data_IF_512325967645
#
_entry.id   IF_512325967645
#
_cell.length_a   1.000
_cell.length_b   1.000
_cell.length_c   1.000
_cell.angle_alpha   90.00
_cell.angle_beta   90.00
_cell.angle_gamma   90.00
#
_symmetry.space_group_name_H-M   'P 1'
#
loop_
_entity.id
_entity.type
_entity.pdbx_description
1 polymer ?
#
# COMPACT_ATOMS: atom_id res chain seq x y z
N UNK A 1 5.08 -11.70 -6.07
CA UNK A 1 5.36 -10.42 -5.42
C UNK A 1 4.19 -9.38 -5.71
N UNK A 2 4.23 -8.99 -5.04
CA UNK A 2 3.24 -7.15 -5.11
C UNK A 2 3.85 -6.00 -4.42
N UNK A 3 4.26 -4.82 -5.36
CA UNK A 3 5.05 -3.77 -4.70
C UNK A 3 4.07 -2.38 -4.41
N UNK A 4 4.62 -2.21 -3.19
CA UNK A 4 3.61 -1.30 -2.61
C UNK A 4 4.50 0.11 -2.57
N UNK A 5 4.14 0.87 -3.02
CA UNK A 5 5.14 2.19 -3.04
C UNK A 5 4.95 3.25 -2.35
N UNK A 6 6.15 2.91 -0.82
CA UNK A 6 5.91 3.94 0.22
C UNK A 6 5.93 5.47 0.24
N UNK A 7 4.76 6.14 0.28
CA UNK A 7 4.70 7.62 0.18
C UNK A 7 4.39 7.99 1.91
N UNK A 8 4.80 7.29 2.79
CA UNK A 8 4.45 8.14 4.07
C UNK A 8 5.45 8.86 4.62
N UNK A 9 6.39 9.47 3.93
CA UNK A 9 7.76 10.02 4.01
C UNK A 9 6.76 11.79 3.09
N UNK A 10 5.94 11.76 2.88
CA UNK A 10 5.62 13.08 1.69
C UNK A 10 4.62 13.24 2.04
N UNK A 11 5.42 14.70 3.06
CA UNK A 11 4.41 15.70 4.11
C UNK A 11 3.48 16.37 3.40
N UNK A 12 3.55 16.73 1.97
CA UNK A 12 2.52 17.73 1.06
C UNK A 12 1.45 17.02 0.75
N UNK A 13 0.39 17.11 1.19
CA UNK A 13 -1.13 16.53 0.81
C UNK A 13 -1.45 16.70 -1.15
N UNK A 14 -0.69 17.24 -1.35
CA UNK A 14 -1.22 17.57 -2.96
C UNK A 14 0.12 17.04 -3.35
N UNK A 15 1.26 17.44 -3.22
CA UNK A 15 2.14 15.74 -3.51
C UNK A 15 2.10 14.57 -3.79
N UNK A 16 1.11 13.88 -2.44
CA UNK A 16 1.22 12.86 -1.97
C UNK A 16 -0.12 12.56 -3.10
N UNK A 17 -0.94 13.30 -3.00
CA UNK A 17 -2.21 12.87 -3.86
C UNK A 17 -1.58 12.88 -5.32
N UNK A 18 -0.95 13.31 -6.00
CA UNK A 18 -0.18 13.91 -6.93
C UNK A 18 0.53 12.40 -7.68
N UNK A 19 1.12 11.80 -6.54
CA UNK A 19 1.92 10.86 -6.51
C UNK A 19 1.18 10.10 -6.39
N UNK A 20 0.10 9.78 -5.63
CA UNK A 20 -0.97 8.67 -5.80
C UNK A 20 -1.50 8.22 -7.03
N UNK A 21 -1.88 9.49 -7.56
CA UNK A 21 -2.62 9.43 -9.07
C UNK A 21 -1.43 8.90 -9.91
N UNK A 22 -0.51 8.93 -10.46
CA UNK A 22 0.76 8.91 -11.10
C UNK A 22 1.61 7.33 -10.79
N UNK A 23 1.02 6.87 -9.35
CA UNK A 23 1.01 5.21 -9.20
C UNK A 23 -0.30 4.37 -9.70
N UNK A 24 -0.99 5.29 -9.76
CA UNK A 24 -2.82 4.59 -10.16
C UNK A 24 -2.65 4.24 -11.39
N UNK A 25 -2.24 5.32 -12.38
CA UNK A 25 -2.11 5.54 -13.97
C UNK A 25 -0.93 4.50 -14.48
N UNK A 26 0.09 4.96 -14.09
CA UNK A 26 1.39 3.86 -14.09
C UNK A 26 0.91 2.38 -13.74
N UNK A 27 -0.08 1.84 -13.20
CA UNK A 27 -0.16 0.52 -12.83
C UNK A 27 0.84 -0.10 -11.66
N UNK A 28 1.01 0.87 -10.60
CA UNK A 28 1.88 0.22 -9.08
C UNK A 28 0.16 -0.33 -8.54
N UNK A 29 1.07 -1.85 -7.69
CA UNK A 29 -0.09 -2.52 -7.60
C UNK A 29 -0.69 -1.94 -6.02
N UNK A 30 0.20 -0.99 -5.51
CA UNK A 30 -0.51 -0.40 -4.52
C UNK A 30 0.29 0.41 -3.80
N UNK A 31 0.21 1.47 -2.62
CA UNK A 31 0.80 2.50 -1.91
C UNK A 31 0.37 2.32 -0.93
N UNK A 32 1.49 2.60 0.47
CA UNK A 32 1.40 2.88 1.24
C UNK A 32 1.52 4.34 2.02
N UNK A 33 0.24 4.52 2.74
CA UNK A 33 0.05 6.22 3.28
C UNK A 33 -0.15 6.49 4.83
N UNK A 34 0.05 7.33 5.55
CA UNK A 34 -0.05 7.75 6.76
C UNK A 34 -0.12 9.71 6.86
N UNK A 35 -0.65 9.63 7.92
CA UNK A 35 -0.77 11.10 8.40
C UNK A 35 -0.79 10.94 9.96
N UNK A 36 -0.71 12.23 10.20
CA UNK A 36 -0.60 12.64 11.86
C UNK A 36 -1.54 11.67 12.96
N UNK A 37 -1.38 11.54 13.95
CA UNK A 37 -1.87 10.33 14.30
C UNK A 37 -3.36 10.48 14.91
N UNK A 38 -4.87 9.90 14.46
CA UNK A 38 -5.78 10.54 14.12
C UNK A 38 -5.86 10.80 13.04
N UNK A 39 -5.29 10.97 11.60
CA UNK A 39 -5.90 11.67 10.41
C UNK A 39 -5.48 10.85 9.24
N UNK A 40 -5.09 9.49 9.45
CA UNK A 40 -4.14 8.36 8.34
C UNK A 40 -5.88 8.30 7.70
N UNK A 41 -6.55 7.82 8.20
CA UNK A 41 -8.04 7.01 7.69
C UNK A 41 -8.39 8.00 6.76
N UNK A 42 -8.58 9.68 7.11
CA UNK A 42 -8.88 10.65 6.72
C UNK A 42 -7.88 11.23 5.41
N UNK A 43 -6.75 10.83 5.53
CA UNK A 43 -5.94 11.29 4.13
C UNK A 43 -6.30 10.04 3.45
N UNK A 44 -6.34 8.58 3.65
CA UNK A 44 -6.46 7.72 3.21
C UNK A 44 -7.71 7.67 2.16
N UNK A 45 -8.60 8.50 2.77
CA UNK A 45 -10.29 8.96 2.32
C UNK A 45 -9.94 9.43 0.63
N UNK A 46 -9.06 10.39 0.91
CA UNK A 46 -9.20 11.54 -0.01
C UNK A 46 -8.31 11.16 -1.09
N UNK A 47 -7.46 10.03 -0.77
CA UNK A 47 -6.88 9.27 -1.93
C UNK A 47 -7.25 8.19 -2.48
N UNK A 48 -8.16 7.56 -1.94
CA UNK A 48 -8.77 6.85 -2.30
C UNK A 48 -10.24 6.98 -3.31
N UNK A 49 -10.66 8.54 -3.14
CA UNK A 49 -12.01 9.45 -3.57
C UNK A 49 -11.16 9.58 -5.03
N UNK A 50 -10.06 9.83 -4.76
CA UNK A 50 -8.73 10.55 -6.71
C UNK A 50 -7.91 9.09 -7.50
N UNK A 51 -8.42 8.07 -6.54
CA UNK A 51 -7.67 6.93 -7.55
C UNK A 51 -8.83 5.40 -7.89
N UNK A 52 -8.43 5.32 -8.65
CA UNK A 52 -9.60 4.36 -9.23
C UNK A 52 -9.10 2.49 -8.85
N UNK A 53 -7.38 1.95 -9.35
CA UNK A 53 -7.43 1.02 -9.33
C UNK A 53 -5.98 0.68 -8.03
N UNK A 54 -5.54 1.48 -7.85
CA UNK A 54 -3.78 1.30 -6.88
C UNK A 54 -4.71 0.61 -5.69
N UNK A 55 -4.12 -0.46 -4.70
CA UNK A 55 -4.25 -0.62 -3.15
C UNK A 55 -3.53 0.48 -2.50
N UNK A 56 -4.70 0.39 -1.28
CA UNK A 56 -4.35 1.36 -0.26
C UNK A 56 -3.85 0.99 0.94
N UNK A 57 -2.95 0.62 1.32
CA UNK A 57 -2.23 0.09 2.37
C UNK A 57 -1.88 1.62 3.40
N UNK A 58 -2.81 1.72 3.96
CA UNK A 58 -2.98 2.66 5.82
C UNK A 58 -2.29 2.12 6.94
N UNK A 59 -1.21 3.08 6.96
CA UNK A 59 0.01 2.97 8.32
C UNK A 59 -0.53 3.74 9.20
N UNK A 60 -1.02 3.00 10.38
CA UNK A 60 -2.15 3.96 11.28
C UNK A 60 -1.41 3.45 12.77
N UNK A 61 -1.21 4.20 13.60
CA UNK A 61 -0.86 4.24 14.67
C UNK A 61 -2.72 3.29 15.68
N UNK A 62 -2.46 1.90 15.91
CA UNK A 62 -3.29 1.59 16.46
C UNK A 62 -3.78 1.31 18.40
N UNK A 63 -2.87 2.65 18.70
CA UNK A 63 -3.30 2.81 19.88
C UNK A 63 -3.62 4.24 20.04
N UNK A 64 -3.97 5.39 19.03
CA UNK A 64 -4.63 6.53 19.10
C UNK A 64 -5.74 6.59 18.94
N UNK A 65 -6.12 5.53 19.18
CA UNK A 65 -7.98 5.26 19.50
C UNK A 65 -8.52 4.21 20.19
N UNK A 66 -10.04 3.59 20.36
CA UNK A 66 -10.34 2.48 20.25
C UNK A 66 -10.38 1.76 19.27
N UNK A 67 -9.94 0.55 19.21
CA UNK A 67 -10.23 -0.79 18.19
C UNK A 67 -11.10 -0.62 17.48
N UNK A 68 -12.73 -0.40 17.95
CA UNK A 68 -13.78 -0.47 17.40
C UNK A 68 -13.61 1.11 16.53
N UNK A 69 -13.58 2.04 16.67
CA UNK A 69 -13.32 3.31 15.97
C UNK A 69 -12.50 3.11 15.16
N UNK A 70 -11.47 2.48 15.24
CA UNK A 70 -10.25 2.38 14.17
C UNK A 70 -10.39 1.63 12.92
N UNK A 71 -11.35 0.69 13.26
CA UNK A 71 -11.69 -0.48 12.42
C UNK A 71 -13.44 0.47 11.68
N UNK A 72 -14.08 1.10 12.45
CA UNK A 72 -15.10 1.83 11.77
C UNK A 72 -14.38 2.44 10.94
N UNK A 73 -13.66 3.28 10.89
CA UNK A 73 -13.36 4.26 9.64
C UNK A 73 -12.20 3.65 8.63
N UNK A 74 -11.41 2.32 8.98
CA UNK A 74 -11.02 1.75 7.91
C UNK A 74 -11.84 1.44 6.99
N UNK A 75 -13.42 0.47 7.35
CA UNK A 75 -14.26 0.55 7.06
C UNK A 75 -15.12 1.09 5.83
N UNK A 76 -15.11 2.54 6.62
CA UNK A 76 -15.59 3.56 5.56
C UNK A 76 -14.24 4.07 4.62
N UNK A 77 -13.11 4.08 4.36
CA UNK A 77 -12.39 4.09 3.92
C UNK A 77 -12.08 3.05 2.21
N UNK A 78 -12.88 1.80 3.23
CA UNK A 78 -12.86 0.67 2.12
C UNK A 78 -14.34 0.78 1.50
N UNK A 79 -15.16 1.26 2.05
CA UNK A 79 -16.23 1.58 0.84
C UNK A 79 -16.11 2.48 0.01
N UNK A 80 -15.17 3.95 0.15
CA UNK A 80 -14.89 4.83 -0.68
C UNK A 80 -13.91 4.27 -1.56
N UNK A 81 -12.65 3.46 -1.65
CA UNK A 81 -11.75 2.92 -2.18
C UNK A 81 -12.17 1.84 -3.44
N UNK A 82 -13.66 1.33 -3.25
CA UNK A 82 -14.48 0.44 -3.97
C UNK A 82 -13.66 -1.16 -3.46
N UNK A 83 -13.22 -1.62 -2.33
CA UNK A 83 -12.67 -2.42 -2.35
C UNK A 83 -10.51 -2.85 -2.44
N UNK A 84 -10.66 -1.53 -2.08
CA UNK A 84 -8.61 -1.00 -2.38
C UNK A 84 -7.87 -1.59 -1.24
N UNK A 85 -8.66 -1.64 0.12
CA UNK A 85 -8.03 -1.14 1.41
C UNK A 85 -7.54 -2.22 2.31
N UNK A 86 -6.19 -1.87 2.83
CA UNK A 86 -5.97 -2.56 3.32
C UNK A 86 -4.95 -1.88 4.88
N UNK A 87 -5.08 -2.48 6.04
CA UNK A 87 -4.05 -1.82 7.24
C UNK A 87 -3.07 -1.95 7.63
N UNK A 88 -2.14 -1.68 7.76
CA UNK A 88 -1.28 -1.91 8.49
C UNK A 88 -1.11 -1.35 10.37
N UNK A 89 -1.19 -1.99 11.08
CA UNK A 89 -1.46 -1.67 12.65
C UNK A 89 0.00 -1.47 13.23
N UNK A 90 0.30 -0.67 13.77
CA UNK A 90 1.33 -0.09 14.67
C UNK A 90 0.67 -0.57 16.14
N UNK A 91 1.59 -0.44 17.17
CA UNK A 91 1.15 -0.90 18.52
C UNK A 91 0.30 -2.46 18.70
N UNK A 92 -0.19 -2.17 20.45
CA UNK A 92 -0.08 -3.55 20.58
C UNK A 92 -1.13 -4.40 20.25
N UNK A 93 -0.36 -5.89 20.38
CA UNK A 93 -1.24 -6.95 19.64
C UNK A 93 -2.44 -7.37 18.99
N UNK A 94 -2.96 -7.51 20.98
CA UNK A 94 -4.60 -7.28 21.64
C UNK A 94 -5.28 -6.20 20.61
N UNK A 95 -4.98 -4.82 20.06
CA UNK A 95 -6.36 -4.06 19.15
C UNK A 95 -5.66 -4.67 18.36
N UNK A 96 -4.71 -4.92 17.79
CA UNK A 96 -4.47 -5.10 15.88
C UNK A 96 -5.21 -6.56 15.87
N UNK A 97 -5.36 -7.64 16.70
CA UNK A 97 -6.61 -8.61 16.76
C UNK A 97 -7.93 -8.10 16.71
N UNK A 98 -8.49 -7.08 17.49
CA UNK A 98 -9.56 -6.72 18.01
C UNK A 98 -10.16 -5.94 16.71
N UNK A 99 -9.48 -5.01 16.29
CA UNK A 99 -9.55 -4.72 14.60
C UNK A 99 -9.28 -5.53 13.41
N UNK A 100 -8.71 -6.48 13.52
CA UNK A 100 -9.02 -7.96 12.56
C UNK A 100 -10.21 -8.48 12.51
N UNK A 101 -10.80 -8.90 13.34
CA UNK A 101 -12.04 -9.42 13.48
C UNK A 101 -13.00 -8.63 13.25
N UNK A 102 -13.16 -7.42 13.47
CA UNK A 102 -14.63 -6.65 13.16
C UNK A 102 -14.14 -6.36 11.44
N UNK A 103 -13.30 -6.41 10.94
CA UNK A 103 -12.94 -5.72 9.83
C UNK A 103 -13.20 -7.34 8.85
N UNK A 104 -13.43 -8.33 9.65
CA UNK A 104 -13.62 -9.71 9.30
C UNK A 104 -15.10 -9.98 9.04
N UNK A 105 -16.00 -9.02 9.66
CA UNK A 105 -17.14 -8.90 10.13
C UNK A 105 -17.48 -9.63 11.65
N UNK A 106 -16.51 -10.30 12.16
CA UNK A 106 -16.93 -10.90 13.19
C UNK A 106 -17.41 -9.96 14.32
N UNK A 107 -18.31 -10.45 15.29
CA UNK A 107 -18.40 -9.67 16.19
C UNK A 107 -17.53 -9.72 17.57
N UNK A 108 -17.13 -8.15 18.02
CA UNK A 108 -15.93 -8.55 19.18
C UNK A 108 -16.64 -7.51 20.05
N UNK A 109 -16.80 -8.29 21.77
CA UNK A 109 -17.25 -7.08 22.74
C UNK A 109 -18.89 -7.21 22.86
N UNK A 110 -19.02 -7.59 21.60
CA UNK A 110 -20.77 -7.82 21.45
C UNK A 110 -21.07 -6.62 20.40
N UNK A 111 -20.09 -5.93 19.32
CA UNK A 111 -20.33 -4.65 18.81
C UNK A 111 -20.13 -5.45 17.40
N UNK A 112 -20.65 -5.27 16.64
CA UNK A 112 -20.20 -5.34 14.74
C UNK A 112 -19.95 -3.70 13.83
N UNK A 113 -19.32 -3.58 13.25
CA UNK A 113 -19.03 -2.68 12.55
C UNK A 113 -20.49 -2.18 11.82
N UNK A 114 -20.64 -0.91 11.78
CA UNK A 114 -21.98 -0.29 10.86
C UNK A 114 -21.31 0.93 10.39
N UNK A 115 -20.63 1.09 9.25
CA UNK A 115 -21.07 0.42 7.72
C UNK A 115 -19.91 -0.70 8.19
N UNK A 116 -20.23 -1.98 7.46
CA UNK A 116 -19.92 -2.73 7.23
C UNK A 116 -18.73 -2.28 5.95
N UNK A 117 -17.51 -3.56 5.98
CA UNK A 117 -16.32 -2.87 5.26
C UNK A 117 -17.04 -3.47 3.53
N UNK A 118 -16.45 -2.63 2.38
CA UNK A 118 -17.43 -3.17 1.25
C UNK A 118 -16.34 -4.89 0.87
N UNK A 119 -15.16 -4.77 1.51
CA UNK A 119 -14.48 -6.10 1.54
C UNK A 119 -15.32 -7.79 2.63
N UNK A 120 -14.97 -8.64 2.13
CA UNK A 120 -15.83 -9.40 2.94
C UNK A 120 -14.35 -9.84 4.21
N UNK A 121 -13.33 -9.23 4.06
CA UNK A 121 -12.70 -8.97 5.00
C UNK A 121 -11.15 -7.94 4.34
N UNK A 122 -11.15 -7.39 5.31
CA UNK A 122 -9.88 -6.32 4.94
C UNK A 122 -8.77 -6.89 5.77
N UNK A 123 -7.47 -6.72 4.78
CA UNK A 123 -6.42 -7.62 5.74
C UNK A 123 -5.32 -6.57 6.48
N UNK A 124 -5.93 -6.84 7.69
CA UNK A 124 -4.53 -6.01 8.60
C UNK A 124 -2.94 -6.80 9.18
N UNK A 125 -2.19 -6.11 8.89
CA UNK A 125 -0.97 -6.63 8.91
C UNK A 125 -0.52 -5.80 10.30
N UNK A 126 1.21 -6.51 10.98
CA UNK A 126 1.49 -5.65 11.58
C UNK A 126 3.22 -5.28 11.21
N UNK A 127 3.88 -4.21 11.74
CA UNK A 127 4.69 -3.66 10.90
C UNK A 127 5.87 -4.48 10.32
N UNK A 128 6.29 -6.22 10.99
CA UNK A 128 6.79 -6.87 10.53
C UNK A 128 6.50 -7.93 9.79
N UNK A 129 5.28 -7.79 9.42
CA UNK A 129 4.81 -8.73 8.24
C UNK A 129 5.18 -8.55 6.94
N UNK A 130 5.41 -7.31 6.09
CA UNK A 130 5.29 -6.91 5.53
C UNK A 130 6.75 -5.90 5.44
N UNK A 131 8.16 -6.51 4.64
CA UNK A 131 9.27 -6.06 4.94
C UNK A 131 9.10 -4.60 3.77
N UNK A 132 10.22 -3.41 3.95
CA UNK A 132 10.46 -2.60 3.80
C UNK A 132 11.86 -2.44 3.17
N UNK A 133 11.81 -1.52 2.13
CA UNK A 133 13.58 -1.25 1.06
C UNK A 133 13.42 -0.28 0.53
N UNK A 134 14.65 0.82 0.45
CA UNK A 134 14.95 1.66 0.19
C UNK A 134 15.62 1.43 -1.10
N UNK A 135 15.10 2.03 -2.98
CA UNK A 135 15.29 1.99 -4.11
C UNK A 135 15.74 3.17 -4.71
N UNK A 136 17.26 2.89 -5.54
CA UNK A 136 17.83 3.95 -5.85
C UNK A 136 17.28 4.20 -7.88
N UNK A 137 17.06 5.10 -8.25
CA UNK A 137 16.69 4.85 -9.37
C UNK A 137 18.01 4.79 -10.11
N UNK A 138 18.17 4.11 -11.62
CA UNK A 138 19.11 3.75 -12.23
C UNK A 138 20.31 2.37 -11.66
N UNK A 139 19.91 2.03 -10.33
CA UNK A 139 20.82 1.18 -9.58
C UNK A 139 20.43 -0.56 -10.18
N UNK A 140 21.36 -0.82 -10.50
CA UNK A 140 21.25 -2.09 -11.33
C UNK A 140 21.16 -3.07 -9.79
N UNK A 141 21.19 -2.75 -8.82
CA UNK A 141 20.97 -3.45 -7.38
C UNK A 141 19.75 -3.61 -7.10
N UNK A 142 18.76 -2.77 -8.04
CA UNK A 142 17.21 -2.35 -7.44
C UNK A 142 16.64 -4.17 -7.57
N UNK A 143 16.88 -4.65 -9.18
CA UNK A 143 16.70 -5.77 -9.46
C UNK A 143 17.08 -6.59 -8.99
N UNK A 144 17.82 -7.08 -8.37
CA UNK A 144 18.77 -8.22 -7.59
C UNK A 144 17.59 -8.42 -5.69
N UNK A 145 17.54 -7.22 -5.66
CA UNK A 145 16.96 -7.17 -4.22
C UNK A 145 15.44 -7.19 -4.32
N UNK A 146 14.49 -6.83 -5.26
CA UNK A 146 13.67 -7.20 -6.01
C UNK A 146 12.63 -8.97 -6.10
N UNK A 147 14.04 -9.47 -7.14
CA UNK A 147 14.46 -10.69 -7.01
C UNK A 147 14.38 -11.70 -6.31
N UNK A 148 15.30 -11.47 -5.09
CA UNK A 148 15.51 -11.95 -3.44
C UNK A 148 14.38 -12.02 -2.71
N UNK A 149 12.96 -11.02 -2.86
CA UNK A 149 12.55 -11.01 -1.97
C UNK A 149 11.08 -11.67 -3.18
N UNK A 150 11.23 -11.77 -4.26
CA UNK A 150 10.23 -12.43 -4.86
C UNK A 150 10.41 -14.19 -5.11
N UNK A 151 11.75 -14.62 -4.80
CA UNK A 151 12.19 -15.93 -4.51
C UNK A 151 12.26 -16.58 -3.48
N UNK A 152 12.12 -15.60 -2.19
CA UNK A 152 11.64 -15.92 -1.02
C UNK A 152 10.27 -15.79 -0.17
N UNK A 153 9.56 -15.87 -1.90
CA UNK A 153 7.95 -16.15 -1.39
C UNK A 153 7.34 -14.58 -0.39
N UNK A 154 7.91 -13.97 -0.68
CA UNK A 154 7.27 -12.56 0.15
C UNK A 154 5.85 -11.78 -0.43
N UNK A 155 4.67 -12.12 -0.14
CA UNK A 155 3.37 -11.55 -0.74
C UNK A 155 3.67 -10.05 -1.19
N UNK A 156 4.34 -9.15 -0.79
CA UNK A 156 4.13 -8.07 -0.54
C UNK A 156 5.74 -7.25 0.20
N UNK A 157 5.82 -6.37 -0.61
CA UNK A 157 7.33 -5.36 0.02
C UNK A 157 6.94 -3.85 -0.56
N UNK A 158 7.51 -2.84 0.66
CA UNK A 158 7.12 -1.66 0.35
C UNK A 158 8.70 -1.41 -0.19
N UNK A 159 8.41 -0.34 -0.98
CA UNK A 159 9.37 0.16 -1.98
C UNK A 159 9.10 1.76 -1.63
N UNK A 160 10.66 2.27 -0.70
CA UNK A 160 10.94 3.74 -1.02
C UNK A 160 11.68 3.79 -2.45
N UNK A 161 10.79 4.87 -3.35
CA UNK A 161 12.04 5.19 -4.53
C UNK A 161 11.39 6.69 -4.67
N UNK A 162 12.60 6.85 -4.92
CA UNK A 162 13.15 8.37 -5.32
C UNK A 162 13.40 8.52 -6.90
N UNK A 163 13.31 7.85 -7.46
CA UNK A 163 13.16 8.20 -9.24
C UNK A 163 11.54 8.46 -9.76
N UNK A 164 11.40 8.48 -11.60
CA UNK A 164 10.19 9.19 -11.49
C UNK A 164 9.30 7.50 -11.73
N UNK A 165 7.72 7.42 -11.15
CA UNK A 165 7.22 6.46 -10.76
C UNK A 165 6.98 5.32 -11.97
N UNK A 166 6.99 5.97 -13.23
CA UNK A 166 6.94 5.20 -14.92
C UNK A 166 8.21 4.56 -15.07
N UNK A 167 9.55 4.34 -14.21
CA UNK A 167 10.41 3.79 -13.77
C UNK A 167 10.36 2.93 -13.22
N UNK A 168 9.78 3.02 -12.15
CA UNK A 168 9.80 1.88 -11.25
C UNK A 168 8.44 0.66 -11.75
N UNK A 169 7.38 1.60 -12.02
CA UNK A 169 6.21 0.11 -13.12
C UNK A 169 7.06 -0.20 -14.14
N UNK A 170 7.64 0.66 -14.92
CA UNK A 170 7.85 -0.33 -16.35
C UNK A 170 8.83 -1.40 -15.90
N UNK A 171 10.30 -1.20 -14.90
CA UNK A 171 11.53 -2.17 -14.78
C UNK A 171 11.20 -3.10 -13.57
N UNK A 172 10.43 -3.00 -12.63
CA UNK A 172 10.32 -3.64 -11.09
C UNK A 172 8.98 -4.19 -10.84
N UNK A 173 7.79 -3.25 -11.33
CA UNK A 173 6.25 -4.17 -11.31
C UNK A 173 6.43 -5.33 -11.63
N UNK A 174 6.76 -5.53 -13.05
CA UNK A 174 6.30 -7.12 -13.67
C UNK A 174 7.81 -7.97 -13.56
N UNK A 175 8.61 -7.34 -13.07
CA UNK A 175 9.63 -8.57 -12.55
C UNK A 175 9.55 -8.52 -10.84
N UNK A 176 8.63 -8.15 -10.25
CA UNK A 176 8.18 -8.96 -8.76
C UNK A 176 7.05 -9.29 -8.82
N UNK A 177 6.34 -9.50 -10.10
CA UNK A 177 5.44 -10.71 -10.39
C UNK A 177 5.70 -12.26 -11.14
N UNK A 178 7.31 -12.09 -11.89
CA UNK A 178 7.29 -13.19 -12.44
C UNK A 178 8.83 -13.14 -12.46
N UNK A 179 9.35 -14.35 -12.72
CA UNK A 179 10.80 -14.60 -12.30
C UNK A 179 11.14 -14.87 -14.05
N UNK A 180 10.16 -14.64 -15.03
CA UNK A 180 10.85 -14.49 -16.36
C UNK A 180 10.52 -13.15 -16.68
N UNK A 181 10.87 -11.88 -16.19
CA UNK A 181 10.77 -11.20 -16.68
C UNK A 181 11.65 -10.36 -17.72
N UNK A 182 11.34 -10.47 -18.79
CA UNK A 182 12.24 -9.75 -19.79
C UNK A 182 12.85 -8.33 -20.02
N UNK A 183 13.78 -8.42 -18.97
CA UNK A 183 14.23 -7.00 -19.14
C UNK A 183 14.55 -5.94 -20.20
N UNK A 184 15.40 -6.70 -21.21
CA UNK A 184 15.50 -6.33 -22.32
C UNK A 184 14.32 -5.62 -23.20
N UNK A 185 13.17 -5.68 -22.67
CA UNK A 185 11.83 -5.49 -23.52
C UNK A 185 11.69 -3.99 -22.63
N UNK A 186 12.10 -4.20 -21.62
CA UNK A 186 11.69 -2.90 -20.92
C UNK A 186 12.79 -1.85 -21.38
N UNK A 187 13.92 -2.12 -21.50
CA UNK A 187 15.02 -1.39 -21.53
C UNK A 187 14.71 -0.83 -23.37
N UNK A 188 14.33 -1.45 -23.89
CA UNK A 188 13.86 -0.70 -25.79
C UNK A 188 12.92 -0.14 -24.76
N UNK A 189 11.72 0.14 -24.24
CA UNK A 189 10.44 1.04 -24.30
C UNK A 189 11.29 2.49 -23.66
N UNK A 190 12.22 2.25 -22.87
CA UNK A 190 12.98 3.52 -22.41
C UNK A 190 13.15 3.78 -23.48
N UNK A 191 13.75 3.78 -24.77
CA UNK A 191 13.96 4.08 -25.85
C UNK A 191 13.24 4.63 -26.83
N UNK A 192 11.86 4.13 -26.72
CA UNK A 192 10.56 4.78 -27.30
C UNK A 192 10.01 5.40 -26.81
N UNK A 193 9.39 5.70 -25.51
CA UNK A 193 9.35 6.27 -24.58
C UNK A 193 10.00 6.60 -23.44
N UNK A 194 10.69 7.74 -23.33
CA UNK A 194 11.61 7.94 -21.94
C UNK A 194 10.90 8.10 -21.00
N UNK A 195 11.95 8.00 -20.24
CA UNK A 195 11.59 8.05 -18.70
C UNK A 195 11.75 9.46 -18.76
N UNK A 196 10.84 10.42 -18.03
CA UNK A 196 10.70 11.94 -18.13
C UNK A 196 10.72 12.35 -16.61
#
# INVERSE_FOLDING_TARGET
MRLLLDLREVANHAELRRLASEADDHGIWGIVVTAAPGAECTEAAAIAATTNNVSILIDIDGDAAHPTTLAEEIAVVDQISHRRTMALLRGLATHRSKVAALLSGLPVDGLILAPPPAQASIPVYAPEDIPAVSLVDGSKGNAVIVDQHRDSNTPFLIISWTGPIKGLARHLVGRASSTDFPQMIADLADQIDPIE
#
